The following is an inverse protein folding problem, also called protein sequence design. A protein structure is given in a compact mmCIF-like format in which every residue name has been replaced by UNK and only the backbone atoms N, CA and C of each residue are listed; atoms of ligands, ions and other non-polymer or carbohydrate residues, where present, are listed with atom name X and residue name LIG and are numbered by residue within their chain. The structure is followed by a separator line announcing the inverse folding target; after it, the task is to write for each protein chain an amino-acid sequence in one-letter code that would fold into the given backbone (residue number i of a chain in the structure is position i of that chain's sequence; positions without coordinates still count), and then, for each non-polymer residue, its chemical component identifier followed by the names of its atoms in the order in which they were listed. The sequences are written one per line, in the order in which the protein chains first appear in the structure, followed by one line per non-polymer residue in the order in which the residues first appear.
data_IF_838484647999
#
_entry.id   IF_838484647999
#
_cell.length_a   1.000
_cell.length_b   1.000
_cell.length_c   1.000
_cell.angle_alpha   90.00
_cell.angle_beta   90.00
_cell.angle_gamma   90.00
#
_symmetry.space_group_name_H-M   'P 1'
#
loop_
_entity.id
_entity.type
_entity.pdbx_description
1 polymer ?
#
# COMPACT_ATOMS: atom_id res chain seq x y z
N UNK A 1 20.45 -57.21 -8.83
CA UNK A 1 20.51 -56.15 -10.20
C UNK A 1 19.52 -55.19 -9.95
N UNK A 2 19.44 -53.87 -9.28
CA UNK A 2 18.39 -52.88 -9.22
C UNK A 2 18.71 -52.26 -10.49
N UNK A 3 17.96 -52.48 -11.12
CA UNK A 3 18.23 -51.40 -12.67
C UNK A 3 18.18 -50.22 -12.71
N UNK A 4 19.62 -49.63 -13.17
CA UNK A 4 20.16 -47.96 -13.25
C UNK A 4 19.04 -47.54 -13.65
N UNK A 5 17.96 -48.23 -14.26
CA UNK A 5 16.83 -47.74 -15.58
C UNK A 5 16.08 -46.73 -14.60
N UNK A 6 15.43 -47.14 -13.28
CA UNK A 6 14.67 -46.78 -12.38
C UNK A 6 15.08 -45.97 -11.59
N UNK A 7 16.24 -45.51 -11.74
CA UNK A 7 16.90 -44.80 -10.56
C UNK A 7 16.86 -43.39 -11.27
N UNK A 8 16.86 -42.71 -12.44
CA UNK A 8 16.86 -41.77 -13.32
C UNK A 8 15.34 -40.97 -12.86
N UNK A 9 14.42 -41.76 -13.12
CA UNK A 9 13.12 -40.82 -13.22
C UNK A 9 12.84 -40.62 -11.58
N UNK A 10 12.99 -41.37 -10.82
CA UNK A 10 12.88 -41.11 -8.94
C UNK A 10 13.66 -39.98 -8.93
N UNK A 11 14.71 -39.63 -9.25
CA UNK A 11 15.65 -38.50 -8.77
C UNK A 11 15.45 -37.19 -9.87
N UNK A 12 14.41 -37.35 -10.52
CA UNK A 12 13.76 -36.21 -11.27
C UNK A 12 12.46 -35.88 -10.84
N UNK A 13 11.74 -36.72 -10.51
CA UNK A 13 10.17 -36.92 -9.47
C UNK A 13 10.73 -35.90 -8.40
N UNK A 14 11.73 -36.26 -7.36
CA UNK A 14 12.57 -35.58 -6.40
C UNK A 14 12.22 -34.22 -6.47
N UNK A 15 13.45 -34.27 -7.87
CA UNK A 15 13.60 -32.57 -8.45
C UNK A 15 12.40 -32.00 -8.45
N UNK A 16 11.76 -32.19 -9.20
CA UNK A 16 10.48 -31.80 -9.61
C UNK A 16 9.40 -31.25 -8.56
N UNK A 17 9.01 -32.11 -7.62
CA UNK A 17 8.84 -31.98 -6.20
C UNK A 17 9.06 -30.95 -5.37
N UNK A 18 10.54 -31.04 -5.27
CA UNK A 18 11.25 -29.89 -4.64
C UNK A 18 11.09 -28.38 -5.10
N UNK A 19 10.88 -28.51 -6.52
CA UNK A 19 10.66 -27.15 -6.87
C UNK A 19 8.88 -26.67 -7.07
N UNK A 20 8.14 -27.51 -7.35
CA UNK A 20 6.69 -27.05 -7.00
C UNK A 20 6.91 -26.83 -5.34
N UNK A 21 7.22 -27.21 -4.33
CA UNK A 21 7.32 -26.79 -3.26
C UNK A 21 7.70 -25.10 -2.94
N UNK A 22 8.73 -24.96 -3.33
CA UNK A 22 9.25 -23.57 -3.70
C UNK A 22 8.33 -22.64 -3.96
N UNK A 23 8.00 -22.89 -5.24
CA UNK A 23 7.25 -22.20 -5.95
C UNK A 23 5.63 -22.03 -5.10
N UNK A 24 5.27 -23.21 -4.70
CA UNK A 24 3.77 -23.03 -3.71
C UNK A 24 4.17 -22.58 -2.29
N UNK A 25 5.49 -22.14 -1.66
CA UNK A 25 5.49 -21.45 -0.51
C UNK A 25 5.98 -19.93 -0.92
N UNK A 26 6.32 -19.77 -2.20
CA UNK A 26 6.27 -18.58 -2.48
C UNK A 26 4.72 -17.97 -1.89
N UNK A 27 4.66 -17.08 -1.24
CA UNK A 27 3.30 -16.18 -0.09
C UNK A 27 3.32 -15.17 -1.55
N UNK A 28 1.90 -15.01 -1.95
CA UNK A 28 1.61 -13.72 -2.89
C UNK A 28 2.13 -12.35 -1.91
N UNK A 29 3.15 -11.46 -2.50
CA UNK A 29 3.30 -10.07 -2.00
C UNK A 29 2.07 -9.62 -1.87
N UNK A 30 2.12 -8.89 -0.70
CA UNK A 30 0.43 -7.63 -0.99
C UNK A 30 1.23 -7.01 -1.58
N UNK A 31 -0.28 -6.70 -2.90
CA UNK A 31 -0.21 -5.59 -3.93
C UNK A 31 -1.26 -4.72 -2.77
N UNK A 32 -0.44 -3.51 -2.55
CA UNK A 32 -0.88 -2.04 -1.88
C UNK A 32 -1.19 -1.89 -3.05
N UNK A 33 -2.44 -1.00 -2.63
CA UNK A 33 -2.71 0.02 -3.60
C UNK A 33 -2.14 0.97 -3.01
N UNK A 34 -2.21 1.89 -4.53
CA UNK A 34 -1.23 3.47 -4.44
C UNK A 34 -1.54 3.84 -3.35
N UNK A 35 -2.64 3.83 -2.66
CA UNK A 35 -3.83 4.99 -1.65
C UNK A 35 -3.24 3.77 -0.43
N UNK A 36 -2.10 4.16 -0.12
CA UNK A 36 -1.44 2.59 1.27
C UNK A 36 0.18 2.90 1.31
N UNK A 37 0.17 3.95 1.81
CA UNK A 37 1.69 3.90 3.00
C UNK A 37 0.95 3.08 4.30
N UNK A 38 1.41 2.04 4.72
CA UNK A 38 0.86 2.13 6.46
C UNK A 38 2.35 2.10 6.68
N UNK A 39 2.84 2.95 7.99
CA UNK A 39 2.18 4.14 7.91
C UNK A 39 2.19 5.28 7.22
N UNK A 40 0.85 5.82 6.69
CA UNK A 40 0.41 6.73 5.80
C UNK A 40 1.45 7.85 6.53
N UNK A 41 2.07 8.84 5.90
CA UNK A 41 2.83 10.11 6.32
C UNK A 41 1.91 10.47 7.23
N UNK A 42 1.98 10.88 8.36
CA UNK A 42 1.03 11.04 9.62
C UNK A 42 0.91 12.61 9.19
N UNK A 43 -0.95 12.86 8.88
CA UNK A 43 -1.00 14.34 8.82
C UNK A 43 -0.61 15.43 9.79
N UNK A 44 0.30 16.52 9.75
CA UNK A 44 0.70 17.03 11.06
C UNK A 44 -0.47 17.73 11.55
N UNK A 45 -1.71 17.49 11.00
CA UNK A 45 -3.18 18.26 11.69
C UNK A 45 -3.50 17.50 12.80
N UNK A 46 -3.22 15.99 12.71
CA UNK A 46 -4.02 15.24 13.89
C UNK A 46 -3.12 15.60 15.30
N UNK A 47 -1.85 16.01 15.45
CA UNK A 47 -0.70 15.94 16.35
C UNK A 47 -1.63 16.93 17.49
N UNK A 48 -1.57 18.28 16.79
CA UNK A 48 -2.52 19.25 17.52
C UNK A 48 -4.32 18.87 17.72
N UNK A 49 -4.90 18.26 16.94
CA UNK A 49 -6.30 18.23 16.68
C UNK A 49 -7.00 17.18 17.72
N UNK A 50 -6.07 16.06 17.69
CA UNK A 50 -6.48 14.91 19.03
C UNK A 50 -6.55 15.13 20.43
N UNK A 51 -6.01 16.58 20.25
CA UNK A 51 -6.38 17.27 22.04
C UNK A 51 -7.14 18.80 21.86
N UNK A 52 -6.41 19.72 20.94
CA UNK A 52 -6.78 20.84 21.50
C UNK A 52 -7.67 21.09 20.42
N UNK A 53 -8.21 20.55 19.67
CA UNK A 53 -10.07 20.89 18.99
C UNK A 53 -10.20 19.63 17.89
N UNK A 54 -10.48 19.02 18.87
CA UNK A 54 -11.43 17.14 18.77
C UNK A 54 -12.35 17.65 17.54
N UNK A 55 -11.77 17.41 15.89
CA UNK A 55 -12.77 17.43 14.69
C UNK A 55 -13.35 16.38 14.38
N UNK A 56 -12.40 15.14 15.00
CA UNK A 56 -12.44 13.65 14.25
C UNK A 56 -13.79 12.78 14.47
N UNK A 57 -13.79 12.88 15.25
CA UNK A 57 -15.60 12.49 15.72
C UNK A 57 -16.89 13.32 15.28
N UNK A 58 -16.02 14.28 14.91
CA UNK A 58 -17.22 15.99 15.24
C UNK A 58 -17.98 15.44 13.50
N UNK A 59 -19.62 14.80 13.63
CA UNK A 59 -20.19 15.18 12.67
C UNK A 59 -20.20 13.42 12.11
N UNK A 60 -20.92 13.09 11.43
CA UNK A 60 -21.32 11.82 10.64
C UNK A 60 -20.03 11.71 9.50
N UNK A 61 -20.06 12.89 8.85
CA UNK A 61 -18.84 12.87 7.94
C UNK A 61 -17.39 12.15 8.34
N UNK A 62 -17.04 12.91 9.84
CA UNK A 62 -15.98 12.29 9.81
C UNK A 62 -15.24 10.80 10.12
N UNK A 63 -16.68 10.10 10.90
CA UNK A 63 -16.80 8.86 11.41
C UNK A 63 -16.87 7.76 9.86
N UNK A 64 -17.24 8.59 9.09
CA UNK A 64 -16.90 7.73 7.59
C UNK A 64 -15.90 7.84 6.46
N UNK A 65 -15.48 8.95 6.81
CA UNK A 65 -14.36 9.53 5.98
C UNK A 65 -12.95 9.63 6.64
N UNK A 66 -12.86 9.84 7.86
CA UNK A 66 -11.95 10.15 8.85
C UNK A 66 -10.74 9.25 8.75
N UNK A 67 -10.81 8.06 8.47
CA UNK A 67 -9.94 6.41 9.07
C UNK A 67 -8.45 7.09 8.26
N UNK A 68 -8.01 7.66 7.63
CA UNK A 68 -6.31 7.62 6.45
C UNK A 68 -6.19 8.98 6.11
N UNK A 69 -6.57 9.82 7.84
CA UNK A 69 -5.47 11.25 7.72
C UNK A 69 -5.48 11.70 6.87
N UNK A 70 -6.89 12.00 6.08
CA UNK A 70 -7.05 12.86 4.67
C UNK A 70 -7.88 14.71 4.87
N UNK A 71 -7.10 14.84 6.06
CA UNK A 71 -7.94 16.46 6.31
C UNK A 71 -7.31 17.49 5.28
N UNK A 72 -6.30 17.31 5.11
CA UNK A 72 -5.88 18.07 3.79
C UNK A 72 -6.61 17.60 2.22
N UNK A 73 -7.18 16.52 2.20
CA UNK A 73 -7.42 16.28 0.69
C UNK A 73 -9.08 16.73 0.87
N UNK A 74 -9.94 17.36 1.99
CA UNK A 74 -11.22 18.19 1.74
C UNK A 74 -10.62 19.39 2.19
N UNK A 75 -10.16 19.65 2.97
CA UNK A 75 -9.95 20.94 3.81
C UNK A 75 -8.81 21.89 2.73
N UNK A 76 -7.61 21.48 2.46
CA UNK A 76 -6.77 21.93 1.80
C UNK A 76 -5.58 21.85 3.12
N UNK A 77 -4.45 23.36 3.29
CA UNK A 77 -3.75 23.43 3.86
C UNK A 77 -2.51 22.76 3.56
N UNK A 78 -1.52 22.17 4.85
CA UNK A 78 -0.11 21.81 4.60
C UNK A 78 0.02 20.99 5.34
N UNK A 79 -0.60 19.39 5.37
CA UNK A 79 -0.19 18.58 6.14
C UNK A 79 1.02 18.00 6.49
N UNK A 80 2.36 18.92 6.69
CA UNK A 80 3.84 18.47 6.50
C UNK A 80 4.21 19.38 7.67
N UNK A 81 3.52 20.77 7.50
CA UNK A 81 3.84 22.07 8.82
C UNK A 81 3.41 21.38 10.23
N UNK A 82 4.04 21.56 10.95
CA UNK A 82 4.19 21.99 12.04
C UNK A 82 3.53 23.48 13.18
N UNK A 83 3.73 23.95 12.11
CA UNK A 83 3.36 25.57 12.36
C UNK A 83 2.26 25.75 12.54
N UNK A 84 1.30 26.22 13.17
CA UNK A 84 -0.10 26.07 12.83
C UNK A 84 -0.69 27.33 11.84
N UNK A 85 0.04 28.27 11.56
CA UNK A 85 -0.21 29.41 10.50
C UNK A 85 -0.02 28.43 9.18
N UNK A 86 1.62 28.29 9.14
CA UNK A 86 1.60 27.06 7.80
C UNK A 86 1.06 26.37 7.07
N UNK A 87 0.25 25.72 8.38
CA UNK A 87 -0.54 24.21 8.53
C UNK A 87 -1.53 24.43 8.30
N UNK A 88 -2.53 25.96 8.12
CA UNK A 88 -3.45 26.53 7.92
C UNK A 88 -3.45 27.27 6.53
N UNK A 89 -2.34 27.21 6.04
CA UNK A 89 -1.79 28.37 4.83
C UNK A 89 -3.57 27.56 3.42
N UNK A 90 -3.89 28.06 2.51
CA UNK A 90 -4.85 27.99 2.07
C UNK A 90 -5.82 26.83 2.69
N UNK A 91 -6.29 26.61 3.64
CA UNK A 91 -6.98 25.51 4.12
C UNK A 91 -8.76 26.06 4.03
N UNK A 92 -9.14 25.45 3.89
CA UNK A 92 -10.92 25.46 3.94
C UNK A 92 -11.63 25.02 4.55
N UNK A 93 -12.15 25.54 5.34
CA UNK A 93 -13.24 25.40 6.26
C UNK A 93 -14.40 24.52 5.95
N UNK A 94 -15.05 24.69 4.69
CA UNK A 94 -16.19 23.60 4.61
C UNK A 94 -16.05 23.02 3.06
N UNK A 95 -15.27 21.78 3.09
CA UNK A 95 -15.48 21.45 1.67
C UNK A 95 -16.74 21.27 0.55
N UNK A 96 -17.38 21.54 1.11
CA UNK A 96 -19.27 21.62 0.61
C UNK A 96 -19.05 23.02 -0.95
N UNK A 97 -18.60 24.00 -0.32
CA UNK A 97 -18.19 24.96 -0.98
C UNK A 97 -18.05 24.88 -2.33
N UNK A 98 -17.20 23.61 -2.38
CA UNK A 98 -16.65 23.11 -3.77
C UNK A 98 -16.31 21.62 -3.83
N UNK A 99 -18.25 21.04 -4.42
CA UNK A 99 -17.72 19.54 -4.55
C UNK A 99 -17.05 18.99 -5.36
N UNK A 100 -16.82 19.88 -6.31
CA UNK A 100 -15.64 19.22 -7.49
C UNK A 100 -14.39 18.88 -7.07
N UNK A 101 -13.92 20.23 -6.82
CA UNK A 101 -12.76 20.02 -6.01
C UNK A 101 -12.51 18.65 -4.77
N UNK A 102 -13.40 18.95 -3.79
CA UNK A 102 -13.13 17.94 -2.44
C UNK A 102 -13.71 16.69 -2.95
N UNK A 103 -14.36 16.56 -3.63
CA UNK A 103 -15.25 15.31 -3.36
C UNK A 103 -14.84 14.40 -4.78
N UNK A 104 -14.87 15.07 -6.25
CA UNK A 104 -14.57 13.98 -7.72
C UNK A 104 -13.88 13.27 -7.36
N UNK A 105 -12.44 13.53 -6.57
CA UNK A 105 -11.33 12.73 -7.00
C UNK A 105 -11.31 11.45 -6.47
N UNK A 106 -12.27 11.25 -5.52
CA UNK A 106 -12.34 9.76 -5.04
C UNK A 106 -14.16 9.53 -5.52
N UNK A 107 -14.67 10.19 -6.04
CA UNK A 107 -15.90 9.73 -6.24
C UNK A 107 -16.59 10.56 -7.74
N UNK A 108 -16.16 10.21 -9.24
CA UNK A 108 -15.96 11.14 -9.95
C UNK A 108 -17.60 11.10 -10.48
N UNK A 109 -18.14 9.52 -10.09
CA UNK A 109 -19.45 9.36 -10.92
C UNK A 109 -20.43 9.66 -10.47
N UNK A 110 -20.35 10.11 -8.91
CA UNK A 110 -21.31 10.31 -8.11
C UNK A 110 -21.51 11.10 -6.88
N UNK A 111 -20.21 12.20 -7.07
CA UNK A 111 -19.94 13.01 -5.91
C UNK A 111 -20.74 13.82 -5.58
N UNK A 112 -21.82 14.36 -6.50
CA UNK A 112 -23.08 15.48 -6.16
C UNK A 112 -23.90 14.33 -5.68
N UNK A 113 -24.03 13.43 -5.77
CA UNK A 113 -25.51 12.27 -5.47
C UNK A 113 -24.94 12.05 -3.88
N UNK A 114 -23.73 11.88 -3.39
CA UNK A 114 -23.06 11.61 -2.31
C UNK A 114 -23.14 13.00 -1.14
N UNK A 115 -22.41 14.43 -1.87
CA UNK A 115 -22.47 15.47 -1.56
C UNK A 115 -23.76 15.92 -1.06
N UNK A 116 -25.01 16.04 -1.72
CA UNK A 116 -26.29 16.17 -1.99
C UNK A 116 -27.09 15.71 -0.39
N UNK A 117 -26.10 14.49 0.47
CA UNK A 117 -26.66 13.90 1.68
C UNK A 117 -26.62 14.22 2.90
N UNK A 118 -25.54 15.28 3.10
CA UNK A 118 -24.49 16.01 3.84
C UNK A 118 -25.00 17.71 3.78
N UNK A 119 -25.05 17.50 2.57
CA UNK A 119 -25.78 19.12 2.38
C UNK A 119 -27.06 19.82 3.10
N UNK A 120 -27.93 18.27 2.89
CA UNK A 120 -29.28 18.22 3.82
C UNK A 120 -29.27 18.44 4.71
N UNK A 121 -28.66 17.71 5.42
CA UNK A 121 -28.25 17.61 7.00
C UNK A 121 -27.95 18.94 7.77
N UNK A 122 -26.79 19.56 7.02
CA UNK A 122 -26.04 20.94 7.20
C UNK A 122 -27.27 22.04 7.30
N UNK A 123 -27.89 21.52 6.10
CA UNK A 123 -28.83 22.55 5.93
C UNK A 123 -28.29 23.80 4.60
N UNK A 124 -27.46 23.34 4.22
CA UNK A 124 -26.55 24.15 2.80
C UNK A 124 -27.25 23.61 1.34
N UNK A 125 -26.54 24.57 0.15
CA UNK A 125 -26.52 24.09 -0.82
C UNK A 125 -25.25 23.63 -0.71
N UNK A 126 -24.36 22.46 -1.37
CA UNK A 126 -23.22 22.40 -2.48
C UNK A 126 -23.14 23.22 -3.74
N UNK A 127 -21.81 23.81 -3.75
CA UNK A 127 -21.57 24.18 -5.06
C UNK A 127 -20.68 23.44 -5.65
N UNK A 128 -20.63 22.67 -7.14
CA UNK A 128 -20.10 22.30 -8.35
C UNK A 128 -18.92 23.67 -8.81
N UNK A 129 -18.05 23.99 -8.76
CA UNK A 129 -17.43 24.73 -9.60
C UNK A 129 -16.72 23.71 -10.21
N UNK A 130 -17.55 22.98 -11.95
CA UNK A 130 -16.42 22.75 -12.81
C UNK A 130 -14.90 23.48 -13.06
N UNK A 131 -14.11 23.47 -12.10
CA UNK A 131 -12.50 23.99 -12.66
C UNK A 131 -12.77 23.55 -14.02
N UNK A 132 -12.25 24.50 -14.71
CA UNK A 132 -12.06 23.81 -16.27
C UNK A 132 -10.39 23.28 -16.19
N UNK A 133 -10.20 22.08 -16.38
CA UNK A 133 -9.54 21.25 -16.74
C UNK A 133 -8.43 22.23 -17.04
N UNK A 134 -6.86 22.55 -16.14
CA UNK A 134 -6.13 24.01 -16.71
C UNK A 134 -5.25 22.72 -17.80
N UNK A 135 -5.81 23.11 -19.65
CA UNK A 135 -5.06 22.25 -20.63
C UNK A 135 -5.50 20.95 -21.13
N UNK A 136 -5.90 20.76 -22.04
CA UNK A 136 -6.13 19.44 -22.52
C UNK A 136 -4.92 18.67 -22.15
N UNK A 137 -4.60 17.76 -22.30
CA UNK A 137 -3.49 16.48 -21.91
C UNK A 137 -2.89 17.02 -23.26
N UNK A 138 -2.25 17.83 -23.76
CA UNK A 138 -1.35 17.73 -24.83
C UNK A 138 -0.45 17.03 -24.22
N UNK A 139 0.33 16.26 -24.91
CA UNK A 139 1.27 15.71 -24.70
C UNK A 139 3.08 16.15 -23.53
N UNK A 140 2.32 15.78 -22.43
CA UNK A 140 3.42 16.81 -21.12
C UNK A 140 4.98 16.47 -22.09
N UNK A 141 5.38 17.33 -22.80
CA UNK A 141 6.57 17.29 -23.09
C UNK A 141 7.57 17.35 -21.58
N UNK A 142 8.11 16.79 -21.46
CA UNK A 142 9.06 15.80 -19.94
C UNK A 142 9.93 16.93 -19.94
N UNK A 143 8.87 17.56 -18.71
CA UNK A 143 9.85 18.56 -17.42
C UNK A 143 10.34 17.15 -17.14
N UNK A 144 11.67 17.28 -16.96
CA UNK A 144 12.73 16.36 -16.03
C UNK A 144 11.81 16.23 -14.94
N UNK A 145 11.20 15.38 -14.35
CA UNK A 145 10.92 14.97 -12.96
C UNK A 145 12.31 14.95 -12.11
N UNK A 146 12.32 15.83 -11.39
CA UNK A 146 13.40 15.61 -10.25
C UNK A 146 12.96 14.51 -9.55
N UNK A 147 13.30 13.07 -10.34
CA UNK A 147 13.69 11.90 -9.30
C UNK A 147 14.67 12.43 -7.97
N UNK A 148 13.37 13.09 -7.20
CA UNK A 148 14.16 12.97 -5.40
C UNK A 148 14.36 11.60 -4.78
N UNK A 149 15.66 11.18 -4.72
CA UNK A 149 15.75 9.61 -4.55
C UNK A 149 14.59 9.30 -3.63
N UNK A 150 14.26 8.05 -3.94
CA UNK A 150 12.80 8.02 -2.68
C UNK A 150 13.68 7.88 -1.32
N UNK A 151 13.66 8.12 -0.32
CA UNK A 151 14.11 7.55 0.91
C UNK A 151 13.94 6.22 0.77
N UNK A 152 15.01 5.53 0.85
CA UNK A 152 15.67 4.39 1.00
C UNK A 152 14.77 3.83 2.00
N UNK A 153 13.25 2.88 1.47
CA UNK A 153 12.13 2.32 2.25
C UNK A 153 13.22 1.72 3.27
N UNK A 154 13.62 1.33 4.77
CA UNK A 154 14.10 0.29 5.51
C UNK A 154 12.93 -0.25 5.68
N UNK A 155 13.62 -0.87 4.23
CA UNK A 155 13.00 -2.79 4.54
C UNK A 155 13.71 -3.44 5.22
N UNK A 156 13.37 -3.21 6.39
CA UNK A 156 14.08 -4.76 7.66
C UNK A 156 13.61 -6.05 6.54
N UNK A 157 14.74 -5.99 5.48
CA UNK A 157 14.51 -7.32 5.26
C UNK A 157 15.10 -8.12 5.86
N UNK A 158 14.30 -8.25 7.13
CA UNK A 158 14.38 -9.65 7.83
C UNK A 158 14.95 -10.53 6.95
N UNK A 159 15.88 -11.42 7.05
CA UNK A 159 16.29 -12.38 6.02
C UNK A 159 15.75 -13.57 6.96
N UNK A 160 14.79 -14.60 6.09
CA UNK A 160 14.33 -15.35 6.29
C UNK A 160 14.59 -16.55 6.96
N UNK A 161 15.80 -16.40 7.76
CA UNK A 161 16.17 -17.49 8.98
C UNK A 161 15.64 -18.72 9.07
N UNK A 162 14.66 -18.87 9.36
CA UNK A 162 13.33 -19.71 9.22
C UNK A 162 13.82 -20.65 7.95
N UNK A 163 13.51 -20.03 6.83
CA UNK A 163 13.54 -20.23 5.65
C UNK A 163 14.62 -21.03 5.25
N UNK A 164 16.24 -20.32 5.44
CA UNK A 164 17.50 -20.36 4.98
C UNK A 164 17.94 -21.87 5.68
N UNK A 165 16.99 -21.60 6.96
CA UNK A 165 17.79 -23.17 7.72
C UNK A 165 16.81 -24.36 7.41
N UNK A 166 15.84 -23.81 7.54
CA UNK A 166 14.81 -25.31 6.32
C UNK A 166 15.38 -25.71 5.33
N UNK A 167 15.64 -24.61 4.57
CA UNK A 167 16.38 -25.39 2.83
C UNK A 167 17.74 -25.99 3.52
N UNK A 168 18.46 -25.53 3.76
CA UNK A 168 19.99 -26.24 4.77
C UNK A 168 20.18 -27.24 5.41
N UNK A 169 18.83 -27.89 5.91
CA UNK A 169 18.25 -29.20 6.89
C UNK A 169 18.23 -29.81 5.95
N UNK A 170 16.99 -29.77 5.22
CA UNK A 170 17.02 -30.61 3.86
C UNK A 170 18.11 -30.76 3.13
N UNK A 171 19.08 -30.30 2.65
CA UNK A 171 20.15 -30.96 1.52
C UNK A 171 20.78 -31.46 2.61
N UNK A 172 21.45 -31.06 3.69
CA UNK A 172 21.91 -31.99 4.82
C UNK A 172 21.42 -33.50 4.55
N UNK A 173 20.09 -33.88 5.04
CA UNK A 173 19.68 -34.95 4.93
C UNK A 173 19.84 -35.88 3.90
N UNK A 174 19.28 -34.72 2.76
CA UNK A 174 19.34 -35.23 1.47
C UNK A 174 20.69 -36.00 0.88
N UNK A 175 21.78 -35.57 1.19
CA UNK A 175 23.38 -35.59 1.01
C UNK A 175 23.60 -36.75 1.61
N UNK A 176 23.13 -37.03 3.11
CA UNK A 176 23.23 -38.19 4.33
C UNK A 176 22.51 -39.31 3.04
N UNK A 177 21.65 -39.26 2.74
CA UNK A 177 21.03 -40.38 2.24
C UNK A 177 21.72 -40.55 0.88
N UNK A 178 21.71 -39.68 -0.15
CA UNK A 178 22.85 -40.37 -0.97
C UNK A 178 24.09 -41.22 -0.40
N UNK A 179 24.77 -40.53 0.27
CA UNK A 179 26.01 -41.32 0.85
C UNK A 179 25.85 -42.56 0.78
N UNK A 180 25.11 -42.74 2.42
CA UNK A 180 24.54 -44.33 2.71
C UNK A 180 24.23 -45.21 1.87
N UNK A 181 23.15 -44.49 0.63
CA UNK A 181 22.69 -45.35 -0.74
C UNK A 181 23.85 -45.70 -1.08
N UNK A 182 25.04 -44.93 -1.51
CA UNK A 182 25.95 -45.09 -2.11
C UNK A 182 27.00 -46.06 -1.44
N UNK A 183 26.92 -45.81 -0.07
CA UNK A 183 27.79 -46.92 0.47
C UNK A 183 26.93 -48.43 0.62
N UNK A 184 25.96 -48.82 0.49
CA UNK A 184 24.93 -49.77 0.71
C UNK A 184 25.29 -50.26 -0.82
N UNK A 185 25.47 -49.50 -2.10
CA UNK A 185 25.51 -50.22 -3.40
C UNK A 185 26.74 -50.68 -3.47
N UNK A 186 27.90 -49.94 -3.03
CA UNK A 186 29.34 -50.68 -3.13
C UNK A 186 29.81 -51.95 -2.42
N UNK A 187 29.18 -51.93 -0.95
CA UNK A 187 29.24 -53.08 -0.42
C UNK A 187 28.40 -54.85 -0.85
#
# INVERSE_FOLDING_TARGET
MFNKLHITPLFFGIILLGFYVVVWARQPSPVVAQCGIDPMPESSCITCHVQEAPVFEDGVWHGVHGRKDCCSNCHGGNCKAMDENLAHQSLILNPLSDIYTNCHSCHPDDYMARAAVFAAELGITPISIQTPTPFPVGKVAASPLVILPSPAAGISSGFPIPIVLGGLAFLILFLLGLITLIMHLRA
#
